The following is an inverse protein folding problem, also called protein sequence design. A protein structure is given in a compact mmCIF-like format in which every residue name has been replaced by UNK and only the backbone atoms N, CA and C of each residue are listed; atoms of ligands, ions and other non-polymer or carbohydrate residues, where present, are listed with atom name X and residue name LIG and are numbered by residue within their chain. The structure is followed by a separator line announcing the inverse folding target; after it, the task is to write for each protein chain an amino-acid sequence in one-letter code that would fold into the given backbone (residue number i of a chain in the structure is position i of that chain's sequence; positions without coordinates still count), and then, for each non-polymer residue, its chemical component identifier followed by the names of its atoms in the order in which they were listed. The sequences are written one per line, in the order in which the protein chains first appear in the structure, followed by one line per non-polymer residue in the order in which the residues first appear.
data_IF_551658200476
#
_entry.id   IF_551658200476
#
_cell.length_a   1.000
_cell.length_b   1.000
_cell.length_c   1.000
_cell.angle_alpha   90.00
_cell.angle_beta   90.00
_cell.angle_gamma   90.00
#
_symmetry.space_group_name_H-M   'P 1'
#
loop_
_entity.id
_entity.type
_entity.pdbx_description
1 polymer ?
#
# COMPACT_ATOMS: atom_id res chain seq x y z
N UNK A 1 13.16 -2.14 -6.48
CA UNK A 1 12.34 -3.43 -6.24
C UNK A 1 10.84 -3.25 -7.87
N UNK A 2 10.43 -4.19 -8.01
CA UNK A 2 9.13 -3.78 -8.53
C UNK A 2 8.04 -3.67 -7.83
N UNK A 3 6.48 -3.46 -8.46
CA UNK A 3 5.35 -3.19 -7.79
C UNK A 3 5.22 -4.97 -7.50
N UNK A 4 4.46 -5.01 -6.28
CA UNK A 4 3.76 -6.28 -6.21
C UNK A 4 2.52 -6.47 -5.50
N UNK A 5 2.04 -7.44 -4.94
CA UNK A 5 0.76 -7.43 -4.07
C UNK A 5 -0.43 -6.69 -5.08
N UNK A 6 -0.60 -6.85 -6.32
CA UNK A 6 -1.90 -6.61 -7.63
C UNK A 6 -1.37 -4.84 -7.10
N UNK A 7 -0.15 -3.91 -6.76
CA UNK A 7 -0.27 -2.33 -6.89
C UNK A 7 0.01 -1.91 -7.92
N UNK A 8 0.35 -2.85 -9.40
CA UNK A 8 1.07 -2.42 -10.65
C UNK A 8 -0.40 -2.31 -11.41
N UNK A 9 -1.69 -2.57 -10.61
CA UNK A 9 -2.86 -2.64 -10.86
C UNK A 9 -4.05 -1.91 -10.24
N UNK A 10 -3.75 -2.27 -8.60
CA UNK A 10 -4.99 -1.83 -7.95
C UNK A 10 -4.57 0.08 -7.41
N UNK A 11 -3.00 0.06 -7.66
CA UNK A 11 -3.16 1.87 -7.47
C UNK A 11 -3.35 3.08 -8.58
N UNK A 12 -2.66 2.11 -9.89
CA UNK A 12 -3.30 3.68 -11.08
C UNK A 12 -4.69 3.39 -11.04
N UNK A 13 -5.83 1.99 -10.66
CA UNK A 13 -7.28 1.77 -10.65
C UNK A 13 -7.41 3.05 -9.55
N UNK A 14 -6.78 3.11 -8.34
CA UNK A 14 -7.28 4.21 -7.22
C UNK A 14 -7.45 5.31 -7.19
N UNK A 15 -5.61 5.78 -7.96
CA UNK A 15 -5.37 7.15 -7.46
C UNK A 15 -5.02 7.74 -9.01
N UNK A 16 -4.75 7.02 -10.03
CA UNK A 16 -4.53 7.46 -11.62
C UNK A 16 -2.85 6.98 -11.78
N UNK A 17 -2.52 6.87 -13.03
CA UNK A 17 -1.05 6.63 -13.19
C UNK A 17 -0.08 7.74 -12.60
N UNK A 18 -0.34 8.80 -12.76
CA UNK A 18 0.79 10.27 -11.99
C UNK A 18 1.00 9.33 -10.41
N UNK A 19 0.00 9.67 -9.86
CA UNK A 19 0.50 9.26 -8.63
C UNK A 19 0.82 7.85 -8.29
N UNK A 20 0.10 6.90 -8.98
CA UNK A 20 0.65 5.32 -8.83
C UNK A 20 2.33 5.39 -8.83
N UNK A 21 2.53 6.05 -10.05
CA UNK A 21 4.06 6.03 -10.57
C UNK A 21 5.19 6.79 -9.46
N UNK A 22 4.69 7.86 -8.81
CA UNK A 22 5.27 8.61 -7.64
C UNK A 22 5.31 7.79 -6.93
N UNK A 23 4.21 6.69 -6.40
CA UNK A 23 4.78 5.83 -5.22
C UNK A 23 5.48 4.56 -5.97
N UNK A 24 5.36 3.73 -7.20
CA UNK A 24 5.59 2.47 -7.48
C UNK A 24 7.15 2.51 -7.51
N UNK A 25 7.34 3.87 -8.29
CA UNK A 25 8.40 3.98 -9.68
C UNK A 25 9.81 5.24 -8.61
N UNK A 26 8.99 5.80 -7.87
CA UNK A 26 9.90 7.06 -7.94
C UNK A 26 10.19 6.85 -6.25
N UNK A 27 9.59 5.73 -5.64
CA UNK A 27 9.65 5.80 -3.99
C UNK A 27 8.99 6.82 -3.01
N UNK A 28 8.26 7.95 -3.64
CA UNK A 28 7.32 8.49 -2.94
C UNK A 28 6.61 8.48 -1.56
N UNK A 29 7.24 8.29 -0.65
CA UNK A 29 6.16 8.43 0.53
C UNK A 29 5.32 9.49 0.71
N UNK A 30 3.71 9.44 0.49
CA UNK A 30 2.55 10.05 0.61
C UNK A 30 2.27 10.46 1.96
N UNK A 31 2.04 11.31 2.25
CA UNK A 31 1.38 11.66 3.88
C UNK A 31 0.21 11.49 3.35
N UNK A 32 -0.49 11.16 5.56
CA UNK A 32 -1.95 10.58 5.41
C UNK A 32 -3.27 11.67 4.18
N UNK A 33 -3.25 12.43 4.30
CA UNK A 33 -3.78 13.61 3.59
C UNK A 33 -3.44 13.63 2.12
N UNK A 34 -2.28 12.86 1.64
CA UNK A 34 -2.06 12.69 0.48
C UNK A 34 -2.98 11.71 0.06
N UNK A 35 -2.74 10.56 0.74
CA UNK A 35 -3.20 8.97 0.51
C UNK A 35 -4.79 9.53 0.20
N UNK A 36 -5.24 10.46 1.37
CA UNK A 36 -6.89 10.67 1.20
C UNK A 36 -7.11 11.30 -0.25
N UNK A 37 -6.64 12.42 -0.36
CA UNK A 37 -6.83 12.72 -1.45
C UNK A 37 -6.45 11.99 -2.81
N UNK A 38 -5.25 10.90 -2.71
CA UNK A 38 -5.71 10.30 -3.88
C UNK A 38 -6.58 8.57 -3.82
N UNK A 39 -7.12 9.04 -2.92
CA UNK A 39 -8.53 7.83 -3.16
C UNK A 39 -7.58 6.49 -2.34
N UNK A 40 -6.71 6.41 -1.65
CA UNK A 40 -5.68 5.06 -0.75
C UNK A 40 -6.40 4.59 0.51
N UNK A 41 -6.75 5.82 0.93
CA UNK A 41 -7.91 5.96 2.01
C UNK A 41 -9.18 6.60 2.34
N UNK A 42 -10.15 6.34 2.77
CA UNK A 42 -11.01 7.02 3.05
C UNK A 42 -11.70 8.09 4.22
N UNK A 43 -10.33 8.08 4.90
CA UNK A 43 -10.61 9.22 6.22
C UNK A 43 -9.07 9.41 6.70
N UNK A 44 -9.16 10.45 7.18
CA UNK A 44 -7.69 10.75 8.24
C UNK A 44 -8.41 11.38 9.81
N UNK A 45 -7.59 11.00 10.58
CA UNK A 45 -8.08 11.26 12.18
C UNK A 45 -6.85 11.82 12.52
N UNK A 46 -6.98 12.96 13.84
CA UNK A 46 -5.91 12.93 14.22
C UNK A 46 -5.58 11.58 15.18
N UNK A 47 -3.78 11.83 15.98
CA UNK A 47 -3.61 10.42 16.39
C UNK A 47 -4.60 10.30 17.73
N UNK A 48 -4.94 11.45 18.45
CA UNK A 48 -5.16 10.98 19.58
C UNK A 48 -6.73 10.85 20.12
N UNK A 49 -7.60 10.86 18.48
CA UNK A 49 -8.71 10.03 18.22
C UNK A 49 -8.75 8.70 17.48
N UNK A 50 -7.87 8.49 16.82
CA UNK A 50 -7.93 7.80 15.92
C UNK A 50 -9.35 6.42 16.41
N UNK A 51 -7.88 5.79 17.89
CA UNK A 51 -8.82 4.13 17.62
C UNK A 51 -10.73 4.54 18.52
N UNK A 52 -11.13 5.69 18.70
CA UNK A 52 -12.13 5.92 18.84
C UNK A 52 -13.22 5.94 17.98
N UNK A 53 -12.72 6.66 17.01
CA UNK A 53 -13.14 6.98 15.58
C UNK A 53 -12.94 5.56 14.46
N UNK A 54 -12.44 4.68 14.26
CA UNK A 54 -11.89 3.59 13.91
C UNK A 54 -13.27 2.60 14.83
N UNK A 55 -13.05 2.41 16.05
CA UNK A 55 -13.82 1.08 16.74
C UNK A 55 -15.52 2.08 16.58
N UNK A 56 -15.88 3.32 16.57
CA UNK A 56 -17.41 3.79 16.08
C UNK A 56 -17.68 3.13 14.51
N UNK A 57 -17.04 3.18 13.83
CA UNK A 57 -16.98 3.19 12.65
C UNK A 57 -17.22 1.26 12.24
N UNK A 58 -16.80 0.71 12.90
CA UNK A 58 -16.48 -0.84 12.88
C UNK A 58 -18.21 -0.97 13.78
N UNK A 59 -18.02 -0.60 14.66
CA UNK A 59 -20.12 -0.86 15.53
C UNK A 59 -21.08 0.06 14.58
N UNK A 60 -20.62 0.70 13.88
CA UNK A 60 -22.00 0.78 12.83
C UNK A 60 -21.57 0.32 11.25
N UNK A 61 -20.64 -0.31 10.96
CA UNK A 61 -20.73 -1.51 10.24
C UNK A 61 -21.51 -2.97 10.59
N UNK A 62 -21.16 -3.28 11.83
CA UNK A 62 -21.49 -4.57 12.32
C UNK A 62 -22.85 -4.42 12.81
N UNK A 63 -23.74 -3.25 12.72
CA UNK A 63 -25.29 -3.20 12.94
C UNK A 63 -26.29 -3.71 11.70
N UNK A 64 -25.36 -3.47 10.44
CA UNK A 64 -25.73 -3.84 9.17
C UNK A 64 -25.84 -5.36 8.63
N UNK A 65 -26.85 -5.67 8.12
CA UNK A 65 -26.68 -7.20 7.80
C UNK A 65 -25.76 -7.93 7.08
N UNK A 66 -25.39 -8.82 8.05
CA UNK A 66 -23.84 -9.35 7.29
C UNK A 66 -24.34 -10.00 6.13
N UNK A 67 -25.35 -10.59 5.38
CA UNK A 67 -25.61 -11.37 4.40
C UNK A 67 -25.14 -10.03 2.98
N UNK A 68 -25.88 -9.07 3.27
CA UNK A 68 -25.78 -7.63 2.52
C UNK A 68 -24.86 -7.23 1.92
N UNK A 69 -23.94 -7.21 3.64
CA UNK A 69 -22.11 -6.98 3.28
C UNK A 69 -21.80 -7.61 2.22
N UNK A 70 -21.84 -8.96 2.71
CA UNK A 70 -21.45 -10.34 2.03
C UNK A 70 -21.16 -9.78 0.36
N UNK A 71 -23.04 -10.26 -0.04
CA UNK A 71 -22.69 -10.15 -1.65
C UNK A 71 -22.72 -8.84 -1.96
N UNK A 72 -22.57 -7.54 -1.47
CA UNK A 72 -22.64 -6.02 -2.09
C UNK A 72 -20.80 -6.78 -2.35
N UNK A 73 -20.42 -7.02 -1.40
CA UNK A 73 -18.65 -7.19 -1.67
C UNK A 73 -18.38 -8.33 -2.59
N UNK A 74 -18.97 -9.45 -2.71
CA UNK A 74 -18.87 -10.15 -3.75
C UNK A 74 -19.28 -9.74 -5.54
N UNK A 75 -19.98 -8.49 -5.36
CA UNK A 75 -20.78 -8.62 -6.53
C UNK A 75 -19.81 -6.85 -6.72
N UNK A 76 -19.45 -6.21 -6.68
CA UNK A 76 -18.01 -5.19 -6.03
C UNK A 76 -17.21 -5.61 -6.63
N UNK A 77 -16.01 -6.71 -6.17
CA UNK A 77 -14.97 -7.36 -6.06
C UNK A 77 -14.81 -8.47 -7.13
N UNK A 78 -15.79 -9.34 -6.96
CA UNK A 78 -16.02 -10.78 -7.86
C UNK A 78 -15.61 -10.78 -9.00
N UNK A 79 -15.95 -9.79 -10.40
CA UNK A 79 -15.70 -9.56 -11.65
C UNK A 79 -14.12 -9.43 -11.59
N UNK A 80 -13.47 -8.71 -10.48
CA UNK A 80 -11.97 -8.48 -11.03
C UNK A 80 -10.92 -9.53 -10.29
N UNK A 81 -10.93 -10.40 -9.79
CA UNK A 81 -10.87 -11.59 -8.54
C UNK A 81 -9.98 -11.84 -9.81
N UNK A 82 -10.30 -12.59 -10.79
CA UNK A 82 -9.65 -13.67 -11.81
C UNK A 82 -8.24 -12.55 -12.51
N UNK A 83 -8.68 -11.31 -12.69
CA UNK A 83 -7.67 -10.31 -13.08
C UNK A 83 -7.08 -9.66 -12.05
N UNK A 84 -6.94 -9.76 -10.83
CA UNK A 84 -5.84 -9.36 -9.83
C UNK A 84 -4.74 -11.08 -9.37
N UNK A 85 -5.89 -12.27 -9.17
CA UNK A 85 -4.89 -13.32 -9.76
C UNK A 85 -3.81 -13.31 -10.70
N UNK A 86 -3.93 -13.06 -11.96
CA UNK A 86 -3.35 -12.70 -12.94
C UNK A 86 -2.42 -11.85 -12.96
N UNK A 87 -2.52 -10.58 -12.29
CA UNK A 87 -1.60 -9.50 -11.65
C UNK A 87 -0.81 -9.45 -11.17
N UNK A 88 -1.09 -10.52 -9.73
CA UNK A 88 0.00 -10.77 -8.89
C UNK A 88 0.90 -12.14 -9.21
N UNK A 89 0.36 -12.91 -10.02
CA UNK A 89 1.58 -13.87 -10.91
C UNK A 89 2.31 -12.95 -11.37
N UNK A 90 2.10 -12.60 -12.55
CA UNK A 90 3.07 -11.61 -13.56
C UNK A 90 4.17 -10.66 -12.26
N UNK A 91 3.90 -9.82 -11.65
CA UNK A 91 4.57 -9.39 -10.54
C UNK A 91 5.19 -10.47 -9.97
N UNK A 92 4.93 -11.59 -9.47
CA UNK A 92 5.97 -12.74 -8.28
C UNK A 92 6.86 -12.81 -9.57
N UNK A 93 6.45 -13.32 -10.85
CA UNK A 93 7.70 -13.52 -11.72
C UNK A 93 8.72 -12.57 -12.19
N UNK A 94 8.44 -11.04 -11.79
CA UNK A 94 9.17 -10.32 -12.03
C UNK A 94 10.30 -10.19 -10.84
N UNK A 95 9.26 -10.37 -9.70
CA UNK A 95 10.47 -10.21 -8.45
C UNK A 95 11.30 -11.70 -8.24
N UNK A 96 10.93 -12.38 -8.89
CA UNK A 96 11.70 -13.92 -8.49
C UNK A 96 12.76 -13.69 -9.62
N UNK A 97 13.24 -13.31 -10.80
CA UNK A 97 13.98 -13.04 -11.61
C UNK A 97 14.95 -11.75 -11.11
N UNK A 98 13.90 -10.20 -10.97
CA UNK A 98 15.11 -9.33 -9.69
C UNK A 98 15.56 -10.15 -8.40
N UNK A 99 14.96 -10.79 -7.57
CA UNK A 99 15.87 -11.98 -6.64
C UNK A 99 16.39 -12.34 -6.99
N UNK A 100 16.71 -12.94 -8.47
CA UNK A 100 17.71 -13.98 -8.75
C UNK A 100 18.88 -13.04 -9.29
N UNK A 101 18.33 -11.82 -9.86
CA UNK A 101 19.41 -10.71 -10.03
C UNK A 101 20.52 -10.43 -9.74
N UNK A 102 20.65 -10.26 -8.17
CA UNK A 102 21.63 -9.61 -7.29
C UNK A 102 21.69 -8.91 -6.96
N UNK A 103 20.83 -7.55 -8.03
CA UNK A 103 20.53 -6.37 -7.61
C UNK A 103 19.56 -5.71 -6.41
N UNK A 104 18.83 -6.61 -6.06
CA UNK A 104 18.20 -6.79 -4.80
C UNK A 104 18.75 -6.81 -3.91
N UNK A 105 19.98 -7.51 -3.56
CA UNK A 105 21.30 -7.48 -2.16
C UNK A 105 21.95 -6.19 -2.33
N UNK A 106 22.20 -5.77 -3.12
CA UNK A 106 23.06 -4.41 -3.61
C UNK A 106 22.22 -3.63 -2.54
N UNK A 107 20.84 -3.12 -2.82
CA UNK A 107 20.45 -2.11 -2.59
C UNK A 107 19.91 -2.59 -1.05
N UNK A 108 19.93 -3.09 -0.92
CA UNK A 108 19.30 -4.04 0.86
C UNK A 108 20.97 -3.40 1.47
N UNK A 109 21.65 -3.67 1.06
CA UNK A 109 22.94 -2.85 1.78
C UNK A 109 22.86 -1.69 2.28
N UNK A 110 23.18 -0.75 0.82
CA UNK A 110 23.11 0.43 0.68
C UNK A 110 22.02 1.37 1.47
N UNK A 111 20.44 0.21 1.85
CA UNK A 111 19.72 0.95 2.18
C UNK A 111 20.27 0.75 4.17
N UNK A 112 20.73 -0.43 4.05
CA UNK A 112 20.63 -0.61 5.78
C UNK A 112 22.12 0.71 5.93
N UNK A 113 23.07 0.67 5.34
CA UNK A 113 24.01 1.84 5.51
C UNK A 113 23.74 3.06 5.51
N UNK A 114 22.89 3.76 4.32
CA UNK A 114 21.76 4.67 4.83
C UNK A 114 21.46 4.83 5.90
N UNK A 115 20.43 3.76 6.38
CA UNK A 115 19.91 4.40 8.11
C UNK A 115 20.69 4.35 9.41
N UNK A 116 22.07 3.57 8.98
CA UNK A 116 22.83 3.58 10.26
C UNK A 116 23.14 4.90 10.21
N UNK A 117 23.76 5.44 9.05
CA UNK A 117 24.14 7.20 8.74
C UNK A 117 23.39 8.06 9.79
N UNK A 118 21.86 7.68 9.12
CA UNK A 118 20.70 8.41 9.13
C UNK A 118 21.03 8.61 10.88
N UNK A 119 20.79 7.50 11.55
CA UNK A 119 20.96 6.91 13.30
C UNK A 119 21.99 7.28 13.85
N UNK A 120 22.96 7.81 13.44
CA UNK A 120 24.38 8.34 13.71
C UNK A 120 24.19 9.66 14.03
N UNK A 121 23.88 10.23 13.18
CA UNK A 121 23.76 11.94 12.51
C UNK A 121 22.50 12.22 13.77
N UNK A 122 21.55 11.43 13.89
CA UNK A 122 20.41 11.98 14.64
C UNK A 122 21.15 12.25 16.16
N UNK A 123 21.73 11.12 16.69
CA UNK A 123 22.16 10.75 17.77
C UNK A 123 23.30 12.10 18.03
N UNK A 124 24.14 12.65 17.10
CA UNK A 124 25.00 13.55 17.15
C UNK A 124 24.40 15.17 17.57
N UNK A 125 22.87 14.85 17.11
CA UNK A 125 22.25 16.09 17.66
C UNK A 125 21.48 16.63 18.79
N UNK A 126 21.87 15.17 19.61
CA UNK A 126 20.91 15.19 21.12
C UNK A 126 22.13 15.60 22.02
#
# INVERSE_FOLDING_TARGET
MTPEACSSYTFPKIMGYAKANEMLLFNRMFSAHEAYIAGLVTEVFPKEVFIAEVQKRVEELIDNPIKSLVYGKQLIRGPEIPLLLKVNDQELERLDERHQSGDMTLQREKFFEARKKIKEARKAKL
#
